data_IF_355212770614
#
_entry.id   IF_355212770614
#
_cell.length_a   1.000
_cell.length_b   1.000
_cell.length_c   1.000
_cell.angle_alpha   90.00
_cell.angle_beta   90.00
_cell.angle_gamma   90.00
#
_symmetry.space_group_name_H-M   'P 1'
#
loop_
_entity.id
_entity.type
_entity.pdbx_description
1 polymer ?
#
# COMPACT_ATOMS: atom_id res chain seq x y z
N UNK A 1 25.83 9.44 16.81
CA UNK A 1 26.07 10.12 16.11
C UNK A 1 24.46 10.46 15.50
N UNK A 2 23.62 11.22 15.53
CA UNK A 2 22.17 11.05 15.18
C UNK A 2 22.45 11.69 13.21
N UNK A 3 21.97 11.34 12.35
CA UNK A 3 22.01 11.32 11.21
C UNK A 3 21.05 12.36 10.95
N UNK A 4 21.22 13.22 9.72
CA UNK A 4 20.42 14.38 9.18
C UNK A 4 19.67 14.06 8.39
N UNK A 5 18.86 14.70 8.20
CA UNK A 5 17.49 15.15 7.14
C UNK A 5 18.35 14.59 5.63
N UNK A 6 19.57 15.10 5.61
CA UNK A 6 20.09 14.99 4.32
C UNK A 6 20.88 13.74 3.92
N UNK A 7 21.28 13.41 5.17
CA UNK A 7 22.38 12.14 5.15
C UNK A 7 21.00 11.24 5.02
N UNK A 8 20.09 10.84 5.91
CA UNK A 8 18.86 10.11 5.35
C UNK A 8 17.99 10.22 3.80
N UNK A 9 17.66 11.14 3.49
CA UNK A 9 17.39 11.24 1.74
C UNK A 9 18.86 10.77 1.07
N UNK A 10 19.95 11.56 1.42
CA UNK A 10 20.93 10.41 0.45
C UNK A 10 20.86 8.87 0.15
N UNK A 11 20.46 8.37 1.16
CA UNK A 11 20.01 7.10 1.46
C UNK A 11 19.53 6.89 0.83
N UNK A 12 18.02 7.44 0.92
CA UNK A 12 16.89 6.81 0.61
C UNK A 12 17.12 6.79 -1.33
N UNK A 13 17.52 8.02 -1.60
CA UNK A 13 18.13 8.11 -3.37
C UNK A 13 19.35 7.51 -3.88
N UNK A 14 20.16 6.63 -2.94
CA UNK A 14 21.29 5.81 -3.56
C UNK A 14 20.66 4.76 -4.14
N UNK A 15 19.52 4.40 -4.43
CA UNK A 15 19.43 3.35 -5.23
C UNK A 15 20.46 1.51 -4.54
N UNK A 16 21.06 1.90 -3.40
CA UNK A 16 21.08 0.67 -2.35
C UNK A 16 20.70 0.31 -1.82
N UNK A 17 20.45 -1.07 -1.32
CA UNK A 17 18.65 -1.83 -0.69
C UNK A 17 19.68 -1.24 0.80
N UNK A 18 20.59 -1.49 0.58
CA UNK A 18 21.20 -1.57 2.18
C UNK A 18 21.06 0.06 2.92
N UNK A 19 21.42 0.79 2.09
CA UNK A 19 21.58 2.08 2.61
C UNK A 19 19.53 2.31 2.78
N UNK A 20 18.81 2.26 1.77
CA UNK A 20 17.54 2.03 2.07
C UNK A 20 16.95 1.79 3.34
N UNK A 21 17.50 0.78 3.64
CA UNK A 21 16.89 -0.28 5.17
C UNK A 21 17.60 0.45 6.17
N UNK A 22 18.61 1.23 5.94
CA UNK A 22 19.58 1.97 7.14
C UNK A 22 18.85 3.01 6.91
N UNK A 23 18.44 3.91 6.63
CA UNK A 23 17.43 5.10 6.41
C UNK A 23 15.92 4.85 6.55
N UNK A 24 14.87 3.80 6.80
CA UNK A 24 13.95 3.17 7.40
C UNK A 24 14.28 2.90 8.82
N UNK A 25 15.49 2.30 9.14
CA UNK A 25 15.93 1.82 10.17
C UNK A 25 15.92 3.15 11.56
N UNK A 26 16.82 4.41 10.76
CA UNK A 26 16.72 5.53 11.42
C UNK A 26 15.44 6.54 11.49
N UNK A 27 15.04 6.48 10.56
CA UNK A 27 13.47 7.17 10.93
C UNK A 27 12.43 6.66 12.06
N UNK A 28 12.74 4.90 12.08
CA UNK A 28 11.45 4.50 12.98
C UNK A 28 12.53 4.97 14.77
N UNK A 29 13.46 4.77 14.31
CA UNK A 29 14.50 5.35 15.64
C UNK A 29 14.00 6.93 16.14
N UNK A 30 13.97 7.74 15.13
CA UNK A 30 13.80 8.90 15.53
C UNK A 30 11.87 9.61 16.25
N UNK A 31 11.41 8.08 14.76
CA UNK A 31 9.78 7.89 15.85
C UNK A 31 9.67 7.34 17.22
N UNK A 32 10.52 6.81 17.48
CA UNK A 32 10.41 5.78 18.84
C UNK A 32 11.01 6.63 20.03
N UNK A 33 12.21 7.19 19.74
CA UNK A 33 12.93 8.97 20.55
C UNK A 33 12.23 9.94 20.67
N UNK A 34 10.67 9.83 19.59
CA UNK A 34 10.64 11.33 20.10
C UNK A 34 11.62 12.80 19.30
N UNK A 35 12.74 12.18 18.71
CA UNK A 35 14.16 13.08 17.92
C UNK A 35 13.14 13.40 16.99
N UNK A 36 13.18 15.01 16.53
CA UNK A 36 12.64 15.39 15.32
C UNK A 36 13.42 15.49 14.24
N UNK A 37 13.13 14.99 13.35
CA UNK A 37 13.96 14.97 11.87
C UNK A 37 12.62 15.06 10.77
N UNK A 38 12.68 16.02 10.02
CA UNK A 38 12.08 16.31 8.63
C UNK A 38 12.04 15.93 7.21
N UNK A 39 11.39 14.96 6.89
CA UNK A 39 11.99 14.43 5.33
C UNK A 39 10.45 14.04 4.72
N UNK A 40 11.08 14.23 3.68
CA UNK A 40 9.93 13.56 2.37
C UNK A 40 9.04 12.14 2.67
N UNK A 41 7.58 11.94 2.60
CA UNK A 41 7.35 10.65 2.78
C UNK A 41 8.24 9.51 1.74
N UNK A 42 8.57 8.90 2.32
CA UNK A 42 9.06 7.52 1.45
C UNK A 42 7.83 6.80 0.99
N UNK A 43 7.89 6.87 -0.43
CA UNK A 43 6.81 6.40 -1.25
C UNK A 43 6.86 4.89 -2.06
N UNK A 44 5.58 4.29 -2.05
CA UNK A 44 6.13 2.45 -2.62
C UNK A 44 7.08 2.49 -3.78
N UNK A 45 7.43 3.61 -4.61
CA UNK A 45 7.87 3.69 -5.66
C UNK A 45 9.59 3.27 -5.41
N UNK A 46 10.20 4.26 -4.22
CA UNK A 46 11.03 4.06 -3.54
C UNK A 46 11.47 2.79 -2.94
N UNK A 47 11.24 1.56 -2.89
CA UNK A 47 11.30 0.34 -2.52
C UNK A 47 11.44 -0.42 -3.45
N UNK A 48 11.47 -0.11 -4.66
CA UNK A 48 12.02 -0.72 -6.17
C UNK A 48 13.45 -1.21 -5.96
N UNK A 49 14.08 -0.40 -5.24
CA UNK A 49 15.60 -0.32 -5.11
C UNK A 49 15.69 -2.05 -4.47
N UNK A 50 14.52 -2.73 -3.89
CA UNK A 50 14.72 -3.84 -3.25
C UNK A 50 14.23 -5.57 -4.39
N UNK A 51 13.96 -4.65 -5.10
CA UNK A 51 13.41 -5.90 -6.48
C UNK A 51 12.23 -5.82 -6.37
N UNK A 52 11.43 -7.06 -6.97
CA UNK A 52 10.34 -7.71 -6.89
C UNK A 52 9.92 -8.41 -5.26
N UNK A 53 10.45 -8.34 -4.70
CA UNK A 53 9.80 -8.39 -3.06
C UNK A 53 10.65 -7.63 -1.87
N UNK A 54 9.67 -7.35 -1.10
CA UNK A 54 10.41 -6.77 0.14
C UNK A 54 10.92 -8.07 1.01
N UNK A 55 12.17 -7.41 1.56
CA UNK A 55 12.04 -8.45 2.75
C UNK A 55 10.58 -7.92 4.09
N UNK A 56 10.65 -8.69 5.11
CA UNK A 56 9.76 -8.63 6.47
C UNK A 56 9.67 -7.13 6.76
N UNK A 57 11.14 -7.31 7.50
CA UNK A 57 11.20 -6.12 8.57
C UNK A 57 11.34 -4.83 7.87
N UNK A 58 11.67 -4.68 6.23
CA UNK A 58 11.47 -3.16 5.43
C UNK A 58 10.18 -3.11 5.42
N UNK A 59 9.02 -4.21 5.20
CA UNK A 59 7.74 -4.18 5.36
C UNK A 59 6.93 -3.18 6.36
N UNK A 60 7.67 -4.40 7.52
CA UNK A 60 6.78 -3.71 8.58
C UNK A 60 6.93 -2.65 9.29
N UNK A 61 8.38 -2.25 8.91
CA UNK A 61 9.38 -1.01 9.43
C UNK A 61 8.70 0.47 8.62
N UNK A 62 8.42 0.07 7.29
CA UNK A 62 7.62 1.09 6.49
C UNK A 62 6.55 1.25 6.77
N UNK A 63 5.44 0.51 7.12
CA UNK A 63 4.15 0.63 7.66
C UNK A 63 4.16 1.21 8.30
N UNK A 64 4.76 0.79 9.50
CA UNK A 64 4.65 1.36 10.38
C UNK A 64 5.29 3.25 10.47
N UNK A 65 5.78 3.52 9.87
CA UNK A 65 6.22 4.84 9.16
C UNK A 65 5.53 5.44 8.90
N UNK A 66 4.68 4.94 7.61
CA UNK A 66 3.57 5.23 7.10
C UNK A 66 3.02 5.91 7.77
N UNK A 67 2.00 5.18 9.22
CA UNK A 67 1.20 5.19 9.95
C UNK A 67 1.08 6.05 10.87
N UNK A 68 2.52 6.10 11.33
CA UNK A 68 2.88 6.91 12.77
C UNK A 68 3.95 8.00 12.69
N UNK A 69 4.44 7.96 11.79
CA UNK A 69 5.58 8.87 11.67
C UNK A 69 4.94 10.51 11.11
N UNK A 70 5.54 11.30 12.17
CA UNK A 70 4.94 12.73 12.47
C UNK A 70 5.99 13.95 11.38
N UNK A 71 7.46 13.32 11.21
CA UNK A 71 8.51 14.21 10.46
C UNK A 71 8.36 13.97 8.96
N UNK A 72 7.28 13.86 8.43
CA UNK A 72 7.08 13.98 6.95
C UNK A 72 6.40 15.50 6.24
N UNK A 73 7.50 16.07 5.35
CA UNK A 73 7.02 17.12 4.83
C UNK A 73 6.77 16.83 3.36
N UNK A 74 5.47 17.17 2.77
CA UNK A 74 4.57 17.61 3.39
C UNK A 74 4.33 16.37 4.29
N UNK A 75 3.18 16.68 5.18
CA UNK A 75 2.92 15.77 6.05
C UNK A 75 1.99 14.96 5.21
N UNK A 76 2.44 13.76 5.29
CA UNK A 76 1.30 12.48 4.74
C UNK A 76 -0.13 12.60 5.37
N UNK A 77 -0.80 12.40 4.45
CA UNK A 77 -2.51 12.20 4.90
C UNK A 77 -2.72 10.51 5.40
N UNK A 78 -3.89 10.19 5.98
CA UNK A 78 -4.64 9.09 6.33
C UNK A 78 -4.51 8.14 4.61
N UNK A 79 -5.46 8.90 3.94
CA UNK A 79 -5.74 8.73 2.85
C UNK A 79 -4.68 8.20 2.20
N UNK A 80 -3.24 8.91 2.11
CA UNK A 80 -2.23 8.81 1.03
C UNK A 80 -1.12 7.32 1.57
N UNK A 81 -1.65 7.80 3.21
CA UNK A 81 -0.48 6.23 3.50
C UNK A 81 -1.36 5.26 3.16
N UNK A 82 -2.61 5.08 2.88
CA UNK A 82 -3.40 4.14 3.01
C UNK A 82 -3.22 3.78 1.48
N UNK A 83 -2.98 4.54 0.48
CA UNK A 83 -2.84 4.64 -0.95
C UNK A 83 -1.21 4.01 -1.21
N UNK A 84 -0.54 4.56 -0.79
CA UNK A 84 1.07 4.36 -1.03
C UNK A 84 0.96 2.59 -0.49
N UNK A 85 0.18 2.26 0.88
CA UNK A 85 0.57 0.52 0.88
C UNK A 85 -0.26 -0.15 0.37
N UNK A 86 -1.12 0.50 -0.35
CA UNK A 86 -2.13 -0.45 -1.45
C UNK A 86 -0.94 -0.37 -2.87
N UNK A 87 -0.58 0.25 -3.06
CA UNK A 87 0.21 0.30 -3.94
C UNK A 87 1.81 -0.56 -3.80
N UNK A 88 2.12 -0.34 -2.97
CA UNK A 88 3.16 -1.31 -2.38
C UNK A 88 2.80 -3.18 -2.10
N UNK A 89 1.58 -3.39 -1.61
CA UNK A 89 0.81 -4.44 -2.14
C UNK A 89 0.54 -4.74 -3.14
N UNK A 90 0.14 -4.41 -4.02
CA UNK A 90 0.02 -4.85 -5.49
C UNK A 90 1.38 -5.11 -6.21
N UNK A 91 2.28 -4.06 -6.37
CA UNK A 91 3.81 -4.34 -6.56
C UNK A 91 4.41 -5.25 -6.02
N UNK A 92 4.85 -5.90 -4.86
CA UNK A 92 5.92 -6.19 -4.35
C UNK A 92 5.69 -7.32 -3.82
N UNK A 93 4.12 -8.39 -3.80
CA UNK A 93 4.00 -9.06 -3.55
C UNK A 93 4.42 -10.29 -2.91
N UNK A 94 4.14 -10.05 -1.61
CA UNK A 94 3.31 -11.39 -0.92
C UNK A 94 2.20 -11.17 0.20
N UNK A 95 1.46 -11.94 0.77
CA UNK A 95 -0.10 -12.10 0.89
C UNK A 95 0.40 -11.12 2.22
N UNK A 96 1.34 -11.11 3.54
CA UNK A 96 1.73 -10.49 4.26
C UNK A 96 1.53 -8.73 4.60
N UNK A 97 2.19 -8.41 3.24
CA UNK A 97 2.20 -7.15 2.72
C UNK A 97 0.30 -6.67 2.22
N UNK A 98 0.04 -7.51 1.84
CA UNK A 98 -1.67 -7.58 1.41
C UNK A 98 -2.41 -7.47 2.46
N UNK A 99 -1.98 -8.16 3.04
CA UNK A 99 -3.24 -8.44 4.79
C UNK A 99 -3.02 -7.05 5.51
N UNK A 100 -1.52 -6.32 5.50
CA UNK A 100 -1.36 -5.12 6.51
C UNK A 100 -1.90 -4.16 5.97
N UNK A 101 -1.54 -3.75 4.47
CA UNK A 101 -2.82 -2.73 3.80
C UNK A 101 -3.69 -3.10 3.80
N UNK A 102 -4.69 -3.80 3.49
CA UNK A 102 -6.12 -3.84 3.82
C UNK A 102 -6.86 -3.75 5.75
N UNK A 103 -5.90 -4.13 6.31
CA UNK A 103 -5.91 -3.54 7.53
C UNK A 103 -5.57 -2.57 7.87
N UNK A 104 -5.09 -1.51 7.43
CA UNK A 104 -4.58 -0.40 7.28
C UNK A 104 -6.36 0.28 6.68
N UNK A 105 -6.26 -0.02 5.18
CA UNK A 105 -8.00 0.69 5.01
C UNK A 105 -8.81 0.23 5.72
N UNK A 106 -9.08 -1.12 6.70
CA UNK A 106 -10.32 -1.69 7.39
C UNK A 106 -10.40 -1.10 8.56
N UNK A 107 -9.07 -0.80 9.00
CA UNK A 107 -9.49 -0.13 10.78
C UNK A 107 -9.53 1.42 10.55
N UNK A 108 -9.02 2.11 9.82
CA UNK A 108 -9.46 3.59 9.42
C UNK A 108 -10.66 4.09 10.37
N UNK A 109 -10.61 5.33 10.42
CA UNK A 109 -11.95 6.25 10.82
C UNK A 109 -13.43 6.04 9.65
N UNK A 110 -13.07 6.33 8.19
CA UNK A 110 -13.92 5.74 7.41
C UNK A 110 -13.62 4.65 6.40
N UNK A 111 -13.30 3.62 6.85
CA UNK A 111 -13.06 2.40 6.31
C UNK A 111 -13.66 2.15 4.33
N UNK A 112 -14.74 2.73 4.24
CA UNK A 112 -15.18 2.75 3.01
C UNK A 112 -14.21 3.92 2.14
N UNK A 113 -14.45 4.98 2.55
CA UNK A 113 -13.21 6.01 2.19
C UNK A 113 -11.82 5.41 1.79
N UNK A 114 -11.11 5.15 3.10
CA UNK A 114 -9.53 4.81 2.80
C UNK A 114 -9.69 3.25 1.73
N UNK A 115 -10.61 2.23 1.45
CA UNK A 115 -10.89 1.25 1.11
C UNK A 115 -11.08 1.84 -0.50
N UNK A 116 -11.59 2.72 -0.98
CA UNK A 116 -11.91 3.76 -2.08
C UNK A 116 -10.59 4.11 -2.66
N UNK A 117 -9.77 4.54 -1.84
CA UNK A 117 -8.57 5.20 -2.31
C UNK A 117 -7.27 4.49 -2.28
N UNK A 118 -7.33 2.96 -2.18
CA UNK A 118 -6.61 2.34 -1.87
C UNK A 118 -6.88 1.57 -3.26
N UNK A 119 -7.96 1.50 -3.48
CA UNK A 119 -8.33 0.67 -4.72
C UNK A 119 -7.86 1.73 -6.14
N UNK A 120 -8.55 3.15 -5.94
CA UNK A 120 -7.98 3.90 -6.87
C UNK A 120 -6.66 3.92 -7.20
N UNK A 121 -5.92 4.15 -5.90
CA UNK A 121 -4.00 3.99 -6.26
C UNK A 121 -3.95 2.85 -6.61
N UNK A 122 -3.76 1.71 -6.56
CA UNK A 122 -3.91 0.25 -7.81
C UNK A 122 -4.19 0.37 -9.00
N UNK A 123 -5.57 0.91 -9.15
CA UNK A 123 -6.08 1.20 -10.84
C UNK A 123 -5.08 1.94 -11.11
N UNK A 124 -4.87 3.23 -10.66
CA UNK A 124 -4.33 4.53 -11.11
C UNK A 124 -2.95 3.93 -12.26
N UNK A 125 -2.49 3.03 -10.89
CA UNK A 125 -0.83 2.57 -11.62
C UNK A 125 -0.84 1.44 -13.09
N UNK A 126 -1.47 0.59 -13.21
CA UNK A 126 -1.79 -0.34 -14.32
C UNK A 126 -0.62 -1.08 -14.16
N UNK A 127 -1.02 -2.28 -14.95
CA UNK A 127 0.34 -3.30 -15.14
C UNK A 127 0.14 -4.73 -15.12
N UNK A 128 0.91 -5.16 -15.92
CA UNK A 128 0.93 -6.61 -15.63
C UNK A 128 1.34 -7.44 -14.25
N UNK A 129 2.70 -6.49 -13.64
CA UNK A 129 2.85 -7.28 -12.43
C UNK A 129 2.45 -6.52 -11.35
N UNK A 130 1.65 -5.94 -11.29
CA UNK A 130 0.51 -5.13 -10.31
C UNK A 130 -0.65 -5.90 -10.19
N UNK A 131 -1.05 -6.41 -11.11
CA UNK A 131 -1.83 -7.44 -11.32
C UNK A 131 -1.96 -8.82 -10.97
N UNK A 132 -0.92 -9.32 -10.74
CA UNK A 132 -0.44 -10.65 -10.32
C UNK A 132 -0.81 -10.11 -8.90
N UNK A 133 -0.28 -9.20 -8.20
CA UNK A 133 -0.26 -9.17 -6.82
C UNK A 133 -1.26 -8.70 -5.93
N UNK A 134 -1.82 -7.92 -6.31
CA UNK A 134 -3.41 -7.52 -6.33
C UNK A 134 -4.37 -8.06 -5.78
N UNK A 135 -4.53 -9.18 -6.65
CA UNK A 135 -5.69 -10.36 -6.30
C UNK A 135 -5.58 -11.09 -4.93
N UNK A 136 -4.08 -10.63 -4.01
CA UNK A 136 -4.52 -11.33 -2.79
C UNK A 136 -5.07 -9.96 -2.38
N UNK A 137 -4.29 -8.62 -2.18
CA UNK A 137 -5.01 -7.96 -1.55
C UNK A 137 -6.51 -6.89 -1.93
N UNK A 138 -6.78 -7.20 -2.97
CA UNK A 138 -8.15 -6.97 -3.37
C UNK A 138 -9.13 -8.47 -2.49
N UNK A 139 -8.63 -9.78 -2.84
CA UNK A 139 -9.11 -10.50 -1.42
C UNK A 139 -9.73 -9.86 -0.19
N UNK A 140 -8.11 -9.82 0.46
CA UNK A 140 -8.30 -9.60 1.94
C UNK A 140 -9.42 -8.71 1.76
N UNK A 141 -9.45 -7.22 0.97
CA UNK A 141 -10.29 -6.48 1.28
C UNK A 141 -12.07 -6.75 1.01
N UNK A 142 -12.05 -7.67 -0.07
CA UNK A 142 -13.79 -8.80 -0.03
C UNK A 142 -14.36 -9.38 1.04
N UNK A 143 -12.86 -9.89 1.99
CA UNK A 143 -13.41 -10.77 3.56
C UNK A 143 -13.60 -9.02 4.53
N UNK A 144 -13.76 -7.81 4.19
CA UNK A 144 -14.00 -6.74 5.29
C UNK A 144 -15.64 -6.81 5.82
N UNK A 145 -15.86 -5.89 6.40
CA UNK A 145 -17.39 -5.85 6.61
C UNK A 145 -18.13 -5.00 5.56
N UNK A 146 -19.55 -4.90 5.18
CA UNK A 146 -20.11 -4.40 4.36
C UNK A 146 -19.88 -3.32 3.87
N UNK A 147 -19.50 -2.71 4.59
CA UNK A 147 -18.72 -0.96 3.84
C UNK A 147 -17.76 -1.24 3.21
N UNK A 148 -16.73 -1.78 3.67
CA UNK A 148 -15.53 -2.48 3.01
C UNK A 148 -15.69 -2.85 1.92
N UNK A 149 -16.55 -4.07 1.73
CA UNK A 149 -16.72 -5.34 0.62
C UNK A 149 -17.40 -4.46 -0.32
N UNK A 150 -18.33 -3.54 -0.29
CA UNK A 150 -19.56 -2.75 -0.83
C UNK A 150 -18.05 -1.40 -1.97
N UNK A 151 -17.45 -0.93 -1.12
CA UNK A 151 -16.51 0.18 -1.85
C UNK A 151 -15.56 -0.87 -2.65
N UNK A 152 -14.97 -2.17 -2.25
CA UNK A 152 -14.11 -3.06 -2.97
C UNK A 152 -15.01 -3.17 -4.24
N UNK A 153 -16.53 -4.27 -4.08
CA UNK A 153 -17.31 -4.50 -5.53
C UNK A 153 -17.73 -3.44 -5.90
N UNK A 154 -17.57 -2.17 -6.07
CA UNK A 154 -17.84 -1.00 -6.05
C UNK A 154 -16.55 -0.58 -7.51
N UNK A 155 -15.02 -0.75 -6.49
CA UNK A 155 -13.88 -0.21 -7.65
C UNK A 155 -14.14 -1.73 -8.92
N UNK A 156 -14.12 -2.87 -8.10
CA UNK A 156 -14.10 -4.04 -9.16
C UNK A 156 -14.82 -3.55 -10.09
N UNK A 157 -16.26 -3.01 -10.59
CA UNK A 157 -17.03 -2.55 -11.39
C UNK A 157 -16.35 -1.47 -12.31
N UNK A 158 -15.66 -0.93 -11.97
CA UNK A 158 -15.14 -0.14 -12.81
C UNK A 158 -13.79 -0.99 -13.32
N UNK A 159 -13.20 -2.01 -13.28
CA UNK A 159 -12.13 -2.80 -13.37
C UNK A 159 -12.94 -3.66 -14.61
N UNK A 160 -13.63 -4.26 -14.91
CA UNK A 160 -13.78 -5.02 -15.62
C UNK A 160 -13.57 -4.88 -17.18
N UNK A 161 -13.22 -3.74 -17.56
CA UNK A 161 -13.38 -3.46 -18.56
C UNK A 161 -11.72 -2.22 -19.02
N UNK A 162 -10.88 -2.57 -18.05
CA UNK A 162 -9.67 -2.34 -17.97
C UNK A 162 -9.06 -2.83 -18.09
N UNK A 163 -8.30 -3.92 -19.18
CA UNK A 163 -7.20 -4.53 -19.61
C UNK A 163 -6.59 -5.51 -18.32
N UNK A 164 -5.69 -5.00 -18.21
CA UNK A 164 -5.13 -5.96 -17.16
C UNK A 164 -5.67 -5.79 -15.72
N UNK A 165 -6.00 -4.98 -14.76
CA UNK A 165 -7.23 -4.91 -14.13
C UNK A 165 -8.25 -5.95 -13.74
N UNK A 166 -8.79 -6.34 -15.18
CA UNK A 166 -9.84 -7.41 -15.49
C UNK A 166 -8.92 -9.02 -15.23
N UNK A 167 -7.86 -9.50 -15.08
CA UNK A 167 -6.84 -10.08 -14.85
C UNK A 167 -7.54 -10.26 -12.81
N UNK A 168 -7.31 -9.32 -12.26
CA UNK A 168 -7.81 -9.46 -10.62
C UNK A 168 -9.12 -9.40 -10.75
N UNK A 169 -10.59 -9.05 -11.58
CA UNK A 169 -11.61 -9.44 -11.23
C UNK A 169 -11.61 -10.71 -11.13
N UNK A 170 -10.88 -11.29 -12.01
CA UNK A 170 -11.14 -12.83 -12.63
C UNK A 170 -10.44 -13.54 -11.64
N UNK A 171 -9.47 -13.67 -10.69
CA UNK A 171 -9.15 -13.76 -9.88
C UNK A 171 -9.68 -13.81 -8.42
N UNK A 172 -10.57 -12.93 -8.16
CA UNK A 172 -11.60 -12.64 -7.09
C UNK A 172 -12.75 -12.78 -7.43
N UNK A 173 -13.21 -13.32 -8.66
CA UNK A 173 -14.84 -13.49 -9.06
C UNK A 173 -15.47 -14.64 -8.24
N UNK A 174 -14.52 -15.93 -7.67
CA UNK A 174 -15.48 -16.92 -7.14
C UNK A 174 -15.64 -15.95 -5.60
N UNK A 175 -15.00 -15.28 -5.07
CA UNK A 175 -15.26 -14.70 -3.81
C UNK A 175 -16.55 -13.78 -3.76
N UNK A 176 -17.16 -13.20 -4.93
CA UNK A 176 -18.05 -12.44 -5.05
C UNK A 176 -19.77 -13.54 -5.12
N UNK A 177 -20.93 -13.19 -4.77
CA UNK A 177 -21.51 -13.11 -4.45
C UNK A 177 -22.33 -13.38 -5.81
N UNK A 178 -23.67 -14.07 -6.35
CA UNK A 178 -24.31 -13.88 -7.24
C UNK A 178 -24.92 -12.49 -8.08
N UNK A 179 -25.20 -11.57 -6.61
CA UNK A 179 -25.70 -10.30 -6.62
C UNK A 179 -24.22 -9.21 -7.12
N UNK A 180 -23.20 -9.57 -6.23
CA UNK A 180 -22.08 -8.94 -6.87
C UNK A 180 -21.15 -9.13 -8.08
N UNK A 181 -21.90 -10.54 -8.67
CA UNK A 181 -21.23 -10.48 -9.81
C UNK A 181 -21.98 -9.90 -10.81
N UNK A 182 -23.64 -9.53 -10.95
CA UNK A 182 -24.06 -8.90 -11.30
C UNK A 182 -24.11 -7.52 -11.46
N UNK A 183 -23.22 -6.54 -10.43
CA UNK A 183 -23.19 -5.29 -10.18
C UNK A 183 -21.44 -5.55 -11.16
N UNK A 184 -20.61 -6.29 -10.69
CA UNK A 184 -19.02 -5.94 -11.58
C UNK A 184 -19.32 -6.24 -13.23
N UNK A 185 -20.40 -6.98 -13.15
CA UNK A 185 -20.61 -7.70 -14.67
C UNK A 185 -19.94 -8.76 -15.30
N UNK A 186 -19.60 -9.66 -14.17
CA UNK A 186 -19.16 -10.63 -14.69
C UNK A 186 -19.79 -12.07 -14.27
#
# INVERSE_FOLDING_TARGET
>A
MWRTADEIQADVASGDPARMGEALETLAFHMDTMEPVTVPPIRAADLAVFGDALPDDVVDRWLKLLARFDGWDPPLSAEDAVAEAARAAARFGPSGLALEASLLAKTADDPGAMTRAALDAVGAEGGAVVTEHAGAFVSYLLAGDDTVRDATVAALAGWVARGELAAVVSWVEAELSDEERARVGV
#
